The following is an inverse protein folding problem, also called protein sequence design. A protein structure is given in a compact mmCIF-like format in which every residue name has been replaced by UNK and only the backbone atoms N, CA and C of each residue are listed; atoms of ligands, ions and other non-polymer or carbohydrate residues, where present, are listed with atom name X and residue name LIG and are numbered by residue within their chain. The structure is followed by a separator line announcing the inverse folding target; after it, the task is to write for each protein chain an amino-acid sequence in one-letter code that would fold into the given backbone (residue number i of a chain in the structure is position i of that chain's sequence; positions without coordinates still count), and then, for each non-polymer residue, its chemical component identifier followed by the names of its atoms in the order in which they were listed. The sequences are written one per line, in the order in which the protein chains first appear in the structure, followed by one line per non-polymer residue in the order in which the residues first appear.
data_IF_391629495691
#
_entry.id   IF_391629495691
#
_cell.length_a   1.000
_cell.length_b   1.000
_cell.length_c   1.000
_cell.angle_alpha   90.00
_cell.angle_beta   90.00
_cell.angle_gamma   90.00
#
_symmetry.space_group_name_H-M   'P 1'
#
loop_
_entity.id
_entity.type
_entity.pdbx_description
1 polymer ?
#
# COMPACT_ATOMS: atom_id res chain seq x y z
N UNK A 1 16.45 28.29 14.27
CA UNK A 1 15.99 27.66 12.84
C UNK A 1 17.13 28.11 11.72
N UNK A 2 18.05 28.32 11.20
CA UNK A 2 19.16 28.79 10.60
C UNK A 2 18.34 28.91 9.17
N UNK A 3 18.31 29.88 8.10
CA UNK A 3 17.85 29.93 6.65
C UNK A 3 18.13 29.04 6.08
N UNK A 4 19.05 28.28 6.47
CA UNK A 4 19.21 26.81 5.80
C UNK A 4 18.65 25.63 5.96
N UNK A 5 18.43 25.61 6.71
CA UNK A 5 17.58 24.79 7.34
C UNK A 5 16.07 24.83 6.86
N UNK A 6 15.94 26.06 6.69
CA UNK A 6 14.22 26.31 6.05
C UNK A 6 14.24 25.90 4.45
N UNK A 7 15.64 26.28 4.08
CA UNK A 7 15.66 26.01 2.87
C UNK A 7 15.98 24.47 2.56
N UNK A 8 16.61 23.52 3.44
CA UNK A 8 16.87 22.20 2.99
C UNK A 8 15.10 21.84 3.06
N UNK A 9 14.34 21.83 3.79
CA UNK A 9 13.10 21.55 4.69
C UNK A 9 12.16 21.87 2.47
N UNK A 10 12.52 22.66 2.33
CA UNK A 10 11.55 23.51 1.13
C UNK A 10 11.87 22.38 0.05
N UNK A 11 13.13 22.37 -0.13
CA UNK A 11 13.88 22.17 -1.68
C UNK A 11 13.65 19.57 -1.44
N UNK A 12 13.80 19.69 -0.44
CA UNK A 12 13.64 18.13 0.06
C UNK A 12 12.38 17.57 0.64
N UNK A 13 11.65 18.50 1.42
CA UNK A 13 11.00 17.28 2.50
C UNK A 13 10.00 17.07 0.80
N UNK A 14 9.32 17.54 -0.31
CA UNK A 14 8.45 17.04 -1.28
C UNK A 14 9.22 16.03 -1.62
N UNK A 15 10.73 15.62 -1.85
CA UNK A 15 11.28 14.09 -2.34
C UNK A 15 11.17 12.92 -1.16
N UNK A 16 11.04 13.28 0.37
CA UNK A 16 11.11 12.08 0.85
C UNK A 16 9.48 11.59 1.08
N UNK A 17 8.51 12.02 0.80
CA UNK A 17 7.13 11.58 0.68
C UNK A 17 7.31 10.15 -0.48
N UNK A 18 7.87 10.48 -1.14
CA UNK A 18 8.38 9.43 -2.28
C UNK A 18 8.86 8.56 -1.98
N UNK A 19 9.86 8.52 -1.14
CA UNK A 19 10.45 7.77 -0.73
C UNK A 19 9.65 6.76 0.80
N UNK A 20 9.37 7.96 1.47
CA UNK A 20 8.23 7.37 2.36
C UNK A 20 6.94 6.35 1.47
N UNK A 21 6.71 6.12 0.62
CA UNK A 21 5.98 5.18 -0.32
C UNK A 21 6.75 4.35 -0.67
N UNK A 22 7.81 3.99 -0.91
CA UNK A 22 8.94 3.25 -1.26
C UNK A 22 9.23 2.20 -0.30
N UNK A 23 9.34 2.76 0.41
CA UNK A 23 9.41 2.18 2.69
C UNK A 23 7.92 0.82 2.67
N UNK A 24 7.27 1.59 2.11
CA UNK A 24 5.88 0.82 2.56
C UNK A 24 5.60 -0.04 2.06
N UNK A 25 6.10 0.11 0.22
CA UNK A 25 6.18 -1.32 -0.95
C UNK A 25 6.83 -1.21 -0.74
N UNK A 26 7.94 -1.43 -0.74
CA UNK A 26 8.86 -2.48 0.07
C UNK A 26 8.87 -3.63 1.50
N UNK A 27 8.26 -3.41 1.90
CA UNK A 27 7.63 -4.58 3.26
C UNK A 27 6.27 -4.74 2.84
N UNK A 28 5.90 -4.47 2.01
CA UNK A 28 4.79 -4.72 1.62
C UNK A 28 4.94 -6.17 0.38
N UNK A 29 6.02 -5.53 -0.73
CA UNK A 29 6.96 -6.71 -1.37
C UNK A 29 7.69 -7.85 -0.82
N UNK A 30 8.14 -7.76 0.62
CA UNK A 30 9.03 -9.28 1.43
C UNK A 30 7.73 -9.36 1.74
N UNK A 31 6.29 -8.84 2.59
CA UNK A 31 4.99 -9.70 3.16
C UNK A 31 4.86 -10.71 1.91
N UNK A 32 4.42 -10.14 0.79
CA UNK A 32 3.66 -10.95 -0.90
C UNK A 32 4.60 -11.87 -0.37
N UNK A 33 6.07 -11.94 -0.63
CA UNK A 33 6.98 -13.14 -0.85
C UNK A 33 6.90 -14.07 0.21
N UNK A 34 6.88 -13.58 1.08
CA UNK A 34 6.76 -14.59 2.30
C UNK A 34 5.49 -15.39 2.89
N UNK A 35 4.38 -14.62 2.75
CA UNK A 35 3.15 -15.32 2.10
C UNK A 35 3.36 -16.59 1.23
N UNK A 36 3.80 -16.27 0.09
CA UNK A 36 4.18 -17.54 -1.29
C UNK A 36 4.94 -18.58 -0.59
N UNK A 37 6.07 -18.27 -0.51
CA UNK A 37 6.81 -19.20 0.30
C UNK A 37 6.69 -19.75 1.91
N UNK A 38 6.27 -19.32 2.86
CA UNK A 38 6.43 -19.64 4.36
C UNK A 38 4.67 -19.82 4.79
N UNK A 39 3.78 -19.10 3.97
CA UNK A 39 2.44 -19.18 4.38
C UNK A 39 2.11 -17.72 5.45
N UNK A 40 3.30 -16.70 6.13
CA UNK A 40 2.66 -16.31 7.19
C UNK A 40 3.26 -15.16 6.31
N UNK A 41 2.86 -14.07 6.86
CA UNK A 41 3.57 -12.43 6.40
C UNK A 41 3.97 -11.86 7.99
N UNK A 42 4.77 -11.38 8.14
CA UNK A 42 5.79 -11.14 9.12
C UNK A 42 5.22 -9.69 9.53
N UNK A 43 5.29 -9.33 10.76
CA UNK A 43 5.53 -7.86 10.97
C UNK A 43 5.62 -6.81 10.13
N UNK A 44 5.16 -5.48 10.13
CA UNK A 44 5.53 -4.16 9.83
C UNK A 44 6.86 -4.13 10.07
N UNK A 45 7.00 -4.05 11.26
CA UNK A 45 8.33 -3.60 12.12
C UNK A 45 9.08 -4.67 11.32
N UNK A 46 9.83 -5.84 11.40
CA UNK A 46 10.12 -6.91 11.16
C UNK A 46 10.59 -7.08 9.52
N UNK A 47 9.39 -6.80 9.02
CA UNK A 47 9.54 -6.48 7.40
C UNK A 47 10.71 -5.30 7.04
N UNK A 48 10.51 -4.22 7.42
CA UNK A 48 10.91 -3.17 7.36
C UNK A 48 12.60 -3.05 7.75
N UNK A 49 12.60 -3.52 8.60
CA UNK A 49 14.10 -3.67 9.59
C UNK A 49 15.11 -4.87 8.33
N UNK A 50 14.09 -5.93 8.30
CA UNK A 50 15.28 -7.21 7.56
C UNK A 50 14.97 -6.39 5.89
N UNK A 51 14.31 -6.24 5.48
CA UNK A 51 14.03 -6.22 4.02
C UNK A 51 14.45 -4.60 3.22
N UNK A 52 13.36 -3.70 3.83
CA UNK A 52 13.58 -2.19 3.58
C UNK A 52 14.67 -1.27 3.78
N UNK A 53 15.53 -2.08 3.32
CA UNK A 53 16.88 -1.22 3.69
C UNK A 53 17.42 -0.55 2.51
N UNK A 54 18.35 0.19 2.06
CA UNK A 54 18.75 1.15 1.17
C UNK A 54 20.03 0.37 0.03
N UNK A 55 20.81 -0.63 0.52
CA UNK A 55 21.72 -1.50 0.35
C UNK A 55 20.86 -3.01 -1.20
N UNK A 56 19.49 -2.95 -0.65
CA UNK A 56 19.08 -3.65 -1.66
C UNK A 56 18.77 -2.85 -2.99
N UNK A 57 17.81 -1.99 -2.47
CA UNK A 57 17.33 -1.22 -3.47
C UNK A 57 18.26 -0.21 -4.73
N UNK A 58 18.85 0.51 -3.64
CA UNK A 58 19.79 1.74 -4.20
C UNK A 58 20.50 0.88 -5.17
N UNK A 59 21.63 0.11 -5.19
CA UNK A 59 22.38 -0.24 -6.04
C UNK A 59 22.00 -1.18 -7.12
N UNK A 60 20.73 -1.60 -7.12
CA UNK A 60 19.69 -1.96 -8.31
C UNK A 60 19.17 -0.64 -8.79
N UNK A 61 19.11 0.27 -8.79
CA UNK A 61 18.22 0.94 -8.99
C UNK A 61 19.65 1.99 -9.98
N UNK A 62 20.71 2.03 -9.49
CA UNK A 62 21.98 2.41 -10.22
C UNK A 62 22.52 1.54 -11.30
N UNK A 63 22.66 0.54 -11.15
CA UNK A 63 22.52 -1.08 -12.11
C UNK A 63 21.67 -0.41 -13.34
N UNK A 64 20.10 -0.33 -12.66
CA UNK A 64 18.72 0.40 -14.13
C UNK A 64 19.48 1.56 -14.56
N UNK A 65 19.47 1.86 -13.98
CA UNK A 65 19.78 3.86 -14.93
C UNK A 65 21.20 3.31 -15.78
N UNK A 66 21.77 3.19 -15.24
CA UNK A 66 23.24 2.37 -16.19
C UNK A 66 22.65 1.69 -17.48
N UNK A 67 22.07 0.85 -17.23
CA UNK A 67 21.30 -0.34 -18.61
C UNK A 67 20.24 1.27 -19.49
N UNK A 68 19.71 1.71 -18.58
CA UNK A 68 18.86 2.77 -19.14
C UNK A 68 19.18 4.18 -20.36
N UNK A 69 20.32 4.22 -19.70
CA UNK A 69 20.83 5.61 -20.15
C UNK A 69 22.43 5.49 -20.49
N UNK A 70 23.01 4.49 -20.73
CA UNK A 70 24.56 3.94 -21.08
C UNK A 70 24.10 3.12 -22.01
N UNK A 71 24.60 3.61 -23.53
CA UNK A 71 25.42 4.86 -24.05
C UNK A 71 24.58 5.94 -24.67
N UNK A 72 25.48 7.29 -24.03
CA UNK A 72 24.73 8.45 -24.47
C UNK A 72 24.02 8.61 -26.01
N UNK A 73 24.85 8.13 -26.78
CA UNK A 73 24.46 8.18 -28.19
C UNK A 73 23.15 7.20 -28.43
N UNK A 74 23.12 6.39 -27.72
CA UNK A 74 21.90 5.25 -27.91
C UNK A 74 21.21 4.70 -27.20
N UNK A 75 20.66 6.36 -25.72
CA UNK A 75 19.58 6.01 -24.49
C UNK A 75 18.45 4.94 -25.47
N UNK A 76 18.38 3.65 -24.68
CA UNK A 76 17.61 2.66 -24.36
C UNK A 76 16.03 3.23 -24.02
N UNK A 77 16.21 4.20 -23.44
CA UNK A 77 15.60 5.26 -22.71
C UNK A 77 14.09 5.93 -23.11
N UNK A 78 15.35 6.60 -24.18
CA UNK A 78 14.62 7.18 -25.41
C UNK A 78 14.09 6.67 -26.77
N UNK A 79 14.62 5.27 -26.83
CA UNK A 79 13.75 4.71 -27.58
C UNK A 79 12.39 3.59 -27.46
N UNK A 80 12.27 3.56 -26.12
CA UNK A 80 11.09 3.25 -25.48
C UNK A 80 10.41 4.12 -24.78
N UNK A 81 10.48 5.76 -25.30
CA UNK A 81 9.59 6.61 -25.21
C UNK A 81 9.64 7.25 -23.09
N UNK A 82 10.33 6.26 -23.05
CA UNK A 82 11.33 6.76 -20.89
C UNK A 82 10.97 8.11 -21.25
N UNK A 83 10.90 9.37 -20.41
CA UNK A 83 11.20 10.61 -19.58
C UNK A 83 12.38 10.62 -19.70
N UNK A 84 13.12 11.83 -19.36
CA UNK A 84 14.48 12.09 -18.43
C UNK A 84 14.29 11.64 -16.75
N UNK A 85 14.77 11.41 -16.38
CA UNK A 85 15.38 10.97 -14.94
C UNK A 85 15.47 12.17 -14.04
N UNK A 86 14.68 11.97 -12.59
CA UNK A 86 14.77 13.16 -12.01
C UNK A 86 16.29 13.75 -11.46
N UNK A 87 17.14 13.31 -11.70
CA UNK A 87 18.29 13.37 -11.59
C UNK A 87 18.70 14.24 -12.44
N UNK A 88 18.60 14.06 -13.75
CA UNK A 88 18.67 15.24 -14.54
C UNK A 88 18.37 16.22 -14.46
N UNK A 89 17.18 16.82 -14.02
CA UNK A 89 16.38 17.68 -13.46
C UNK A 89 17.15 18.22 -12.32
N UNK A 90 17.22 17.69 -11.39
CA UNK A 90 18.03 18.06 -10.02
C UNK A 90 19.87 18.37 -9.98
N UNK A 91 20.35 18.22 -11.27
CA UNK A 91 21.75 18.66 -11.93
C UNK A 91 21.65 19.56 -12.49
N UNK A 92 20.65 19.79 -13.18
CA UNK A 92 20.00 21.43 -13.96
C UNK A 92 19.51 22.04 -12.83
N UNK A 93 19.35 21.84 -11.99
CA UNK A 93 18.33 22.46 -10.16
C UNK A 93 20.26 23.30 -9.78
N UNK A 94 20.97 22.54 -9.92
CA UNK A 94 22.41 22.83 -9.06
C UNK A 94 22.07 22.01 -7.73
N UNK A 95 21.08 21.53 -7.20
CA UNK A 95 20.89 20.46 -6.43
C UNK A 95 20.87 19.47 -6.07
N UNK A 96 21.51 18.70 -7.05
CA UNK A 96 22.03 17.20 -7.21
C UNK A 96 23.34 17.01 -6.14
N UNK A 97 23.26 16.09 -5.58
CA UNK A 97 24.34 15.40 -4.94
C UNK A 97 24.55 14.41 -4.94
N UNK A 98 25.62 13.32 -5.13
CA UNK A 98 25.52 11.87 -5.51
C UNK A 98 25.31 10.85 -4.04
N UNK A 99 25.04 11.77 -2.75
CA UNK A 99 24.93 10.82 -1.85
C UNK A 99 22.96 11.17 -1.14
N UNK A 100 22.52 12.10 -2.34
CA UNK A 100 21.22 12.48 -1.74
C UNK A 100 19.75 11.75 -1.69
N UNK A 101 20.22 10.47 -2.86
CA UNK A 101 18.75 9.55 -2.82
C UNK A 101 19.29 8.49 -1.23
N UNK A 102 20.29 8.29 -1.16
CA UNK A 102 20.65 7.48 -0.05
C UNK A 102 20.18 8.29 1.29
N UNK A 103 20.84 9.45 1.76
CA UNK A 103 20.28 9.97 2.79
C UNK A 103 18.70 10.29 2.65
N UNK A 104 17.94 10.63 1.91
CA UNK A 104 16.79 10.74 1.97
C UNK A 104 16.15 9.05 2.18
N UNK A 105 16.49 8.31 1.65
CA UNK A 105 16.28 6.97 1.82
C UNK A 105 16.14 6.71 3.30
N UNK A 106 17.47 6.58 4.15
CA UNK A 106 17.85 6.79 5.42
C UNK A 106 16.31 7.37 6.25
N UNK A 107 16.87 8.60 5.37
CA UNK A 107 15.49 9.68 6.72
C UNK A 107 14.08 8.93 6.37
N UNK A 108 13.96 8.69 5.55
CA UNK A 108 12.57 7.81 5.18
C UNK A 108 12.49 6.51 6.13
N UNK A 109 13.18 6.02 5.82
CA UNK A 109 13.70 4.58 6.60
C UNK A 109 13.84 4.79 8.16
N UNK A 110 13.82 5.89 8.66
CA UNK A 110 13.84 6.25 10.28
C UNK A 110 12.44 6.56 10.41
N UNK A 111 11.94 7.89 9.68
CA UNK A 111 10.65 8.24 9.81
C UNK A 111 9.64 7.05 9.88
N UNK A 112 9.55 6.36 8.87
CA UNK A 112 8.58 5.04 8.94
C UNK A 112 8.64 4.26 10.05
N UNK A 113 10.12 3.68 10.72
CA UNK A 113 10.81 2.90 12.07
C UNK A 113 10.03 3.78 12.42
N UNK A 114 9.96 4.64 13.11
CA UNK A 114 9.38 5.31 14.39
C UNK A 114 7.90 5.19 13.96
N UNK A 115 7.28 5.32 13.23
CA UNK A 115 5.73 5.79 12.82
C UNK A 115 4.93 4.26 12.89
N UNK A 116 5.72 3.45 12.69
CA UNK A 116 5.47 1.84 12.69
C UNK A 116 5.27 1.40 14.04
N UNK A 117 5.84 1.65 15.12
CA UNK A 117 6.30 1.81 16.32
C UNK A 117 4.86 2.55 16.64
N UNK A 118 4.45 3.98 16.93
CA UNK A 118 3.36 4.68 17.13
C UNK A 118 2.18 3.76 16.66
N UNK A 119 2.65 3.47 15.53
CA UNK A 119 0.91 3.28 14.97
C UNK A 119 1.04 1.60 15.72
N UNK A 120 1.62 0.78 15.44
CA UNK A 120 1.23 0.07 16.46
C UNK A 120 1.19 -0.20 18.17
N UNK A 121 1.42 0.80 18.47
CA UNK A 121 0.81 1.19 19.85
C UNK A 121 -0.50 1.63 19.92
N UNK A 122 -1.05 2.28 19.03
CA UNK A 122 -2.45 3.03 18.71
C UNK A 122 -2.93 1.74 18.82
N UNK A 123 -2.62 0.51 17.56
CA UNK A 123 -3.67 -0.18 16.90
C UNK A 123 -4.12 -0.97 18.51
N UNK A 124 -2.96 -1.62 18.67
CA UNK A 124 -2.84 -2.53 20.54
C UNK A 124 -3.36 -1.54 21.19
N UNK A 125 -3.79 -0.22 21.57
CA UNK A 125 -4.48 0.14 22.28
C UNK A 125 -6.38 0.05 22.00
N UNK A 126 -6.37 0.52 20.63
CA UNK A 126 -7.75 0.73 20.21
C UNK A 126 -8.43 -0.71 19.88
N UNK A 127 -7.56 -1.84 19.52
CA UNK A 127 -7.94 -3.02 19.55
C UNK A 127 -8.75 -3.41 20.90
N UNK A 128 -7.92 -3.14 22.33
CA UNK A 128 -8.09 -3.28 23.38
C UNK A 128 -9.12 -2.67 24.05
N UNK A 129 -9.22 -1.72 23.36
CA UNK A 129 -10.63 -1.18 23.75
C UNK A 129 -12.09 -1.14 23.09
N UNK A 130 -11.44 -1.40 21.63
CA UNK A 130 -13.17 -1.73 20.92
C UNK A 130 -12.85 -3.07 20.63
N UNK A 131 -11.79 -4.15 20.70
CA UNK A 131 -12.30 -5.34 20.60
C UNK A 131 -12.74 -6.24 20.87
N UNK A 132 -13.42 -6.26 21.94
CA UNK A 132 -14.57 -6.95 22.42
C UNK A 132 -15.58 -6.65 22.18
N UNK A 133 -15.82 -5.79 21.49
CA UNK A 133 -17.02 -5.23 20.97
C UNK A 133 -17.51 -6.06 19.60
N UNK A 134 -16.09 -5.50 18.38
CA UNK A 134 -16.05 -5.86 16.91
C UNK A 134 -16.52 -7.45 16.97
N UNK A 135 -15.64 -8.19 18.00
CA UNK A 135 -15.89 -9.57 17.80
C UNK A 135 -16.88 -10.01 18.63
N UNK A 136 -17.72 -9.37 19.23
CA UNK A 136 -19.46 -9.90 19.99
C UNK A 136 -19.91 -9.63 18.46
N UNK A 137 -19.62 -8.42 17.46
CA UNK A 137 -20.23 -8.15 16.40
C UNK A 137 -20.07 -9.32 15.15
N UNK A 138 -18.62 -9.46 15.17
CA UNK A 138 -18.31 -10.56 14.04
C UNK A 138 -18.31 -11.80 14.76
N UNK A 139 -18.73 -12.49 15.88
CA UNK A 139 -19.17 -13.78 16.41
C UNK A 139 -20.18 -14.35 15.98
N UNK A 140 -21.48 -13.13 15.61
CA UNK A 140 -22.88 -14.29 14.76
C UNK A 140 -22.80 -13.70 13.13
N UNK A 141 -22.90 -15.00 12.75
CA UNK A 141 -22.83 -15.33 11.14
C UNK A 141 -23.75 -14.35 10.48
N UNK A 142 -24.99 -14.19 11.04
CA UNK A 142 -25.96 -12.95 10.71
C UNK A 142 -25.38 -11.81 10.88
N UNK A 143 -24.69 -10.78 11.68
CA UNK A 143 -23.59 -9.80 11.46
C UNK A 143 -22.56 -9.89 11.07
N UNK A 144 -21.66 -11.30 10.55
CA UNK A 144 -20.76 -10.95 9.67
C UNK A 144 -21.34 -10.93 8.78
N UNK A 145 -22.10 -11.06 7.94
CA UNK A 145 -22.93 -11.04 6.55
C UNK A 145 -22.72 -9.50 6.64
N UNK A 146 -23.87 -9.21 7.63
CA UNK A 146 -24.19 -7.77 7.16
C UNK A 146 -22.98 -6.63 7.60
N UNK A 147 -21.93 -6.99 8.40
CA UNK A 147 -20.87 -6.25 8.33
C UNK A 147 -19.99 -6.11 6.93
N UNK A 148 -20.04 -7.58 6.42
CA UNK A 148 -19.06 -7.92 4.93
C UNK A 148 -19.94 -7.00 3.91
N UNK A 149 -21.80 -6.99 4.09
CA UNK A 149 -22.52 -6.27 2.81
C UNK A 149 -22.49 -4.87 3.00
N UNK A 150 -22.26 -4.69 4.49
CA UNK A 150 -22.48 -2.73 4.45
C UNK A 150 -20.74 -2.22 4.44
N UNK A 151 -19.82 -3.13 4.49
CA UNK A 151 -18.80 -2.96 4.09
C UNK A 151 -18.61 -2.52 2.14
N UNK A 152 -19.37 -3.45 1.50
CA UNK A 152 -19.89 -3.64 0.20
C UNK A 152 -20.17 -1.76 -0.17
N UNK A 153 -21.36 -1.85 0.29
CA UNK A 153 -22.42 -0.72 0.28
C UNK A 153 -21.35 1.08 0.87
N UNK A 154 -20.24 0.80 1.38
CA UNK A 154 -19.54 1.63 1.93
C UNK A 154 -18.69 1.65 0.67
N UNK A 155 -18.21 1.19 0.37
CA UNK A 155 -17.14 1.03 -0.74
C UNK A 155 -17.22 1.73 -2.22
N UNK A 156 -18.99 1.05 -2.63
CA UNK A 156 -19.79 1.71 -3.52
C UNK A 156 -20.41 2.79 -3.58
N UNK A 157 -20.22 3.95 -2.15
CA UNK A 157 -20.92 4.90 -1.87
C UNK A 157 -19.54 5.76 -1.78
N UNK A 158 -17.78 5.10 -2.02
CA UNK A 158 -16.69 5.95 -1.87
C UNK A 158 -16.75 6.02 -3.63
N UNK A 159 -16.68 4.62 -4.19
CA UNK A 159 -16.70 5.14 -5.90
C UNK A 159 -17.27 6.26 -6.27
N UNK A 160 -18.77 6.12 -6.06
CA UNK A 160 -19.58 7.14 -5.88
C UNK A 160 -18.99 8.47 -6.21
N UNK A 161 -18.47 8.55 -4.71
CA UNK A 161 -18.43 10.26 -4.11
C UNK A 161 -16.78 10.12 -4.59
N UNK A 162 -15.81 9.64 -5.38
CA UNK A 162 -14.93 9.72 -6.04
C UNK A 162 -14.79 10.55 -7.16
N UNK A 163 -15.85 10.10 -7.97
CA UNK A 163 -16.23 10.33 -9.12
C UNK A 163 -17.10 11.73 -8.98
N UNK A 164 -18.07 11.45 -8.34
CA UNK A 164 -18.87 12.69 -8.45
C UNK A 164 -18.76 13.99 -7.80
N UNK A 165 -17.83 13.85 -6.69
CA UNK A 165 -18.09 14.37 -5.39
C UNK A 165 -15.83 15.21 -5.46
N UNK A 166 -15.57 14.55 -4.68
CA UNK A 166 -14.19 14.41 -4.66
C UNK A 166 -13.59 13.28 -4.39
N UNK A 167 -12.55 12.94 -5.28
CA UNK A 167 -11.47 11.47 -5.15
C UNK A 167 -10.67 11.61 -3.83
N UNK A 168 -10.41 12.68 -3.29
CA UNK A 168 -9.61 12.31 -1.64
C UNK A 168 -10.97 12.04 -0.65
N UNK A 169 -12.12 12.08 -0.70
CA UNK A 169 -13.62 11.23 0.28
C UNK A 169 -13.17 9.71 0.27
N UNK A 170 -13.00 9.64 -1.21
CA UNK A 170 -13.25 8.22 -1.60
C UNK A 170 -11.99 7.53 -0.87
N UNK A 171 -11.06 8.24 -1.26
CA UNK A 171 -9.96 7.29 -0.13
C UNK A 171 -9.93 7.73 1.13
N UNK A 172 -10.33 8.35 1.94
CA UNK A 172 -10.73 8.55 3.18
C UNK A 172 -11.63 7.59 4.17
N UNK A 173 -12.83 7.78 3.26
CA UNK A 173 -14.03 6.41 3.40
C UNK A 173 -13.19 5.38 3.50
N UNK A 174 -12.36 4.79 2.14
CA UNK A 174 -11.88 3.30 2.15
C UNK A 174 -10.63 2.98 3.53
N UNK A 175 -10.45 4.33 3.41
CA UNK A 175 -9.17 4.46 4.77
C UNK A 175 -10.02 4.55 5.88
N UNK A 176 -10.93 4.84 6.46
CA UNK A 176 -11.59 4.53 7.58
C UNK A 176 -12.16 3.15 7.69
N UNK A 177 -12.68 2.66 6.43
CA UNK A 177 -12.72 0.67 6.25
C UNK A 177 -11.58 -0.02 6.91
N UNK A 178 -11.22 0.28 6.47
CA UNK A 178 -9.62 -0.20 6.91
C UNK A 178 -9.10 -0.52 7.82
N UNK A 179 -9.43 0.65 8.72
CA UNK A 179 -9.27 0.90 10.04
C UNK A 179 -9.23 -0.35 10.73
N UNK A 180 -11.23 -0.34 10.80
CA UNK A 180 -11.98 -0.83 11.25
C UNK A 180 -11.43 -1.91 11.21
N UNK A 181 -11.34 -2.55 9.69
CA UNK A 181 -10.80 -4.01 9.82
C UNK A 181 -9.26 -4.02 10.47
N UNK A 182 -8.45 -3.57 10.50
CA UNK A 182 -7.36 -3.93 11.37
C UNK A 182 -7.32 -4.58 12.58
N UNK A 183 -8.18 -3.52 12.93
CA UNK A 183 -8.55 -3.43 14.67
C UNK A 183 -9.31 -4.65 14.71
N UNK A 184 -10.41 -4.77 13.94
CA UNK A 184 -10.48 -6.68 14.09
C UNK A 184 -9.93 -7.25 14.12
N UNK A 185 -9.09 -7.36 12.84
CA UNK A 185 -8.35 -8.65 12.85
C UNK A 185 -7.02 -8.76 13.96
N UNK A 186 -6.82 -7.50 14.33
CA UNK A 186 -6.04 -7.88 16.12
C UNK A 186 -6.45 -8.32 16.88
N UNK A 187 -8.00 -7.29 17.23
CA UNK A 187 -8.74 -8.27 18.01
C UNK A 187 -9.16 -9.63 18.32
N UNK A 188 -9.03 -10.22 16.57
CA UNK A 188 -9.08 -11.49 16.55
C UNK A 188 -7.79 -12.19 17.10
N UNK A 189 -6.86 -12.16 16.23
CA UNK A 189 -5.38 -12.40 16.70
C UNK A 189 -5.00 -12.28 17.75
N UNK A 190 -5.64 -11.82 18.66
CA UNK A 190 -5.61 -11.97 20.34
C UNK A 190 -6.02 -12.62 21.11
N UNK A 191 -7.18 -12.46 21.02
CA UNK A 191 -8.18 -12.96 21.61
C UNK A 191 -8.18 -14.72 20.71
N UNK A 192 -7.55 -15.32 19.89
CA UNK A 192 -7.31 -16.25 19.23
C UNK A 192 -5.83 -16.72 20.03
N UNK A 193 -5.48 -15.82 20.60
CA UNK A 193 -3.48 -16.18 20.48
C UNK A 193 -3.13 -17.74 20.68
N UNK A 194 -3.86 -18.37 20.99
CA UNK A 194 -3.58 -19.98 21.04
C UNK A 194 -3.75 -20.24 19.59
N UNK A 195 -4.39 -19.88 18.65
CA UNK A 195 -4.62 -20.61 17.30
C UNK A 195 -3.44 -19.85 15.94
N UNK A 196 -3.65 -20.61 15.32
CA UNK A 196 -1.96 -20.48 14.09
C UNK A 196 -1.47 -18.99 13.75
N UNK A 197 -0.21 -18.96 13.39
CA UNK A 197 0.59 -17.64 12.97
C UNK A 197 -0.38 -16.80 11.40
N UNK A 198 -1.29 -17.56 10.80
CA UNK A 198 -2.03 -17.53 10.12
C UNK A 198 -2.82 -16.17 10.66
N UNK A 199 -3.99 -15.55 11.38
CA UNK A 199 -4.36 -15.04 11.59
C UNK A 199 -3.01 -13.37 12.19
N UNK A 200 -2.42 -13.54 12.80
CA UNK A 200 -1.74 -12.32 13.28
C UNK A 200 -0.51 -12.11 11.25
N UNK A 201 -0.77 -12.68 10.35
CA UNK A 201 -0.33 -12.63 8.82
C UNK A 201 -1.54 -11.45 8.01
N UNK A 202 -2.65 -11.81 8.49
CA UNK A 202 -3.96 -10.75 7.98
C UNK A 202 -3.65 -9.29 8.81
N UNK A 203 -3.36 -9.44 9.90
CA UNK A 203 -3.27 -7.98 10.53
C UNK A 203 -1.91 -7.45 10.24
N UNK A 204 -1.31 -8.36 9.83
CA UNK A 204 0.76 -7.55 9.36
C UNK A 204 0.18 -7.09 7.79
N UNK A 205 -0.44 -7.32 7.21
CA UNK A 205 -0.77 -7.21 5.78
C UNK A 205 -1.67 -5.94 6.17
N UNK A 206 -2.85 -6.00 6.73
CA UNK A 206 -3.41 -5.27 6.58
C UNK A 206 -2.98 -3.33 7.37
N UNK A 207 -2.22 -3.80 8.24
CA UNK A 207 -1.43 -3.06 8.94
C UNK A 207 -0.75 -1.98 7.64
N UNK A 208 0.21 -2.78 6.80
CA UNK A 208 0.91 -1.90 5.60
C UNK A 208 -0.08 -2.09 4.49
N UNK A 209 -0.93 -2.17 4.26
CA UNK A 209 -2.07 -1.39 3.30
C UNK A 209 -2.29 -0.42 3.80
N UNK A 210 -2.85 -0.25 5.19
CA UNK A 210 -3.22 1.02 5.98
C UNK A 210 -2.34 2.18 5.79
N UNK A 211 -1.17 1.79 6.15
CA UNK A 211 0.09 2.66 5.96
C UNK A 211 -0.09 3.37 4.61
N UNK A 212 -0.18 1.80 3.49
CA UNK A 212 -0.23 2.72 2.37
C UNK A 212 -1.45 3.52 1.71
N UNK A 213 -2.26 3.60 1.88
CA UNK A 213 -3.83 4.19 2.57
C UNK A 213 -3.69 5.20 2.84
N UNK A 214 -2.85 5.68 3.89
CA UNK A 214 -2.97 6.63 5.03
C UNK A 214 -1.99 7.99 3.70
N UNK A 215 -0.61 6.96 3.10
CA UNK A 215 0.10 7.77 2.24
C UNK A 215 -0.90 8.89 0.75
N UNK A 216 -1.32 7.77 0.73
CA UNK A 216 -2.35 7.98 -0.49
C UNK A 216 -3.32 8.75 -0.01
N UNK A 217 -3.69 9.30 1.23
CA UNK A 217 -5.04 9.98 1.88
C UNK A 217 -4.01 10.88 1.53
N UNK A 218 -2.62 11.43 2.18
CA UNK A 218 -2.12 12.71 2.68
C UNK A 218 -1.72 13.02 1.69
N UNK A 219 -1.26 12.49 -0.10
CA UNK A 219 -1.08 13.28 -1.01
C UNK A 219 -2.03 13.74 -1.40
N UNK A 220 -3.47 13.34 -1.22
CA UNK A 220 -4.55 13.97 -1.95
C UNK A 220 -5.21 14.82 -1.19
N UNK A 221 -5.01 14.97 0.17
CA UNK A 221 -5.08 15.88 1.06
C UNK A 221 -5.53 17.02 0.30
N UNK A 222 -4.70 18.24 -0.26
CA UNK A 222 -4.86 19.24 -0.94
C UNK A 222 -6.21 19.06 -2.43
N UNK A 223 -6.82 18.23 -2.08
CA UNK A 223 -7.71 18.15 -3.41
C UNK A 223 -9.12 18.22 -2.29
N UNK A 224 -9.14 17.48 -1.44
CA UNK A 224 -9.89 17.77 -0.06
C UNK A 224 -9.79 19.22 0.69
N UNK A 225 -8.88 19.84 0.75
CA UNK A 225 -9.24 21.39 0.78
C UNK A 225 -9.85 22.16 -0.14
N UNK A 226 -9.64 22.07 -1.31
CA UNK A 226 -9.43 22.88 -2.54
C UNK A 226 -11.23 22.66 -2.87
N UNK A 227 -11.83 21.16 -2.40
CA UNK A 227 -13.25 20.82 -2.46
C UNK A 227 -13.76 21.59 -1.43
N UNK A 228 -13.44 21.50 0.03
CA UNK A 228 -13.78 22.17 1.05
C UNK A 228 -14.34 23.27 0.88
N UNK A 229 -13.28 24.54 0.42
CA UNK A 229 -13.32 25.94 -0.11
C UNK A 229 -14.53 26.16 -1.13
N UNK A 230 -14.41 25.12 -1.99
CA UNK A 230 -15.47 25.27 -3.49
C UNK A 230 -16.61 24.83 -2.79
N UNK A 231 -17.25 24.30 -1.96
CA UNK A 231 -18.04 24.01 -1.52
C UNK A 231 -19.52 24.95 -1.44
N UNK A 232 -19.27 26.16 -1.20
CA UNK A 232 -20.50 27.23 -1.09
C UNK A 232 -20.73 27.31 -2.73
N UNK A 233 -20.00 26.98 -3.79
CA UNK A 233 -20.03 27.14 -5.43
C UNK A 233 -20.87 26.32 -6.05
N UNK A 234 -19.96 24.91 -5.94
CA UNK A 234 -20.43 23.98 -5.92
C UNK A 234 -20.01 22.41 -5.84
N UNK A 235 -20.80 21.75 -5.38
CA UNK A 235 -20.62 20.09 -4.68
C UNK A 235 -19.55 19.59 -5.29
N UNK A 236 -19.03 19.72 -6.80
CA UNK A 236 -18.02 18.98 -7.73
C UNK A 236 -16.77 19.80 -7.91
N UNK A 237 -15.95 19.21 -7.53
CA UNK A 237 -14.61 19.59 -7.99
C UNK A 237 -14.34 19.65 -8.99
N UNK A 238 -14.54 20.42 -10.69
CA UNK A 238 -14.32 20.12 -12.43
C UNK A 238 -13.08 18.90 -12.58
N UNK A 239 -12.07 19.94 -11.78
CA UNK A 239 -10.65 19.26 -12.09
C UNK A 239 -10.01 18.79 -11.07
N UNK A 240 -10.46 17.32 -10.73
CA UNK A 240 -9.95 16.49 -9.43
C UNK A 240 -8.96 15.99 -9.96
N UNK A 241 -7.25 16.24 -9.18
CA UNK A 241 -6.62 14.90 -9.55
C UNK A 241 -6.45 13.46 -8.86
N UNK A 242 -7.01 13.82 -7.52
CA UNK A 242 -7.53 12.65 -6.85
C UNK A 242 -8.72 11.52 -7.60
N UNK A 243 -9.33 12.20 -8.19
CA UNK A 243 -10.45 11.32 -8.92
C UNK A 243 -10.01 10.02 -9.32
N UNK A 244 -9.42 9.48 -9.95
CA UNK A 244 -8.88 8.45 -10.88
C UNK A 244 -8.18 7.60 -9.20
N UNK A 245 -7.39 7.83 -8.81
CA UNK A 245 -7.28 7.44 -7.29
C UNK A 245 -8.04 6.96 -6.51
N UNK A 246 -9.04 7.96 -6.23
CA UNK A 246 -10.23 7.36 -5.03
C UNK A 246 -10.83 6.74 -5.91
N UNK A 247 -11.62 6.14 -7.10
CA UNK A 247 -12.30 5.41 -8.10
C UNK A 247 -11.27 4.16 -8.46
N UNK A 248 -9.95 3.81 -8.23
CA UNK A 248 -8.94 2.69 -8.46
C UNK A 248 -9.35 2.50 -7.12
N UNK A 249 -9.18 2.96 -5.97
CA UNK A 249 -8.86 2.62 -4.55
C UNK A 249 -10.42 1.91 -4.14
N UNK A 250 -10.78 2.17 -4.49
CA UNK A 250 -12.39 2.27 -4.21
C UNK A 250 -12.89 0.59 -4.36
N UNK A 251 -12.37 0.68 -6.09
CA UNK A 251 -12.38 -0.88 -6.78
C UNK A 251 -11.93 -1.83 -6.01
N UNK A 252 -10.50 -1.64 -5.76
CA UNK A 252 -9.16 -2.79 -5.32
C UNK A 252 -10.16 -2.90 -4.09
N UNK A 253 -10.66 -2.03 -3.27
CA UNK A 253 -10.97 -2.45 -1.58
C UNK A 253 -11.94 -3.24 -1.64
N UNK A 254 -12.88 -3.39 -3.08
CA UNK A 254 -14.39 -4.13 -2.87
C UNK A 254 -14.00 -5.68 -3.81
N UNK A 255 -12.30 -5.71 -4.49
CA UNK A 255 -12.00 -6.79 -5.27
C UNK A 255 -10.95 -7.57 -3.26
N UNK A 256 -10.25 -6.94 -2.77
CA UNK A 256 -9.91 -7.65 -1.68
C UNK A 256 -10.62 -7.52 -0.62
N UNK A 257 -11.72 -7.10 -0.16
CA UNK A 257 -12.70 -7.81 0.51
C UNK A 257 -13.51 -8.98 0.16
N UNK A 258 -13.73 -9.47 -1.33
CA UNK A 258 -14.46 -10.44 -2.22
C UNK A 258 -13.86 -11.28 -1.84
N UNK A 259 -12.06 -11.25 -2.12
CA UNK A 259 -11.14 -12.65 -1.87
C UNK A 259 -10.85 -12.71 -1.00
N UNK A 260 -11.27 -12.27 0.34
CA UNK A 260 -11.03 -12.43 1.71
C UNK A 260 -9.41 -12.47 1.90
N UNK A 261 -8.91 -11.66 1.45
CA UNK A 261 -7.03 -11.36 1.22
C UNK A 261 -6.76 -11.10 2.49
N UNK A 262 -5.97 -11.48 3.12
CA UNK A 262 -4.51 -12.18 2.34
C UNK A 262 -5.12 -13.64 2.65
N UNK A 263 -5.00 -14.54 1.69
CA UNK A 263 -5.59 -16.07 1.39
C UNK A 263 -3.60 -16.89 1.99
N UNK A 264 -3.52 -17.68 2.54
CA UNK A 264 -2.01 -18.65 3.09
C UNK A 264 -1.66 -19.26 1.74
N UNK A 265 -0.68 -19.16 1.08
CA UNK A 265 0.28 -19.79 -0.17
C UNK A 265 -0.66 -19.31 -1.61
N UNK A 266 -0.73 -18.78 -1.09
CA UNK A 266 -1.13 -18.10 -3.51
C UNK A 266 0.25 -17.85 -4.09
N UNK A 267 0.72 -19.09 -4.76
CA UNK A 267 1.38 -18.96 -5.51
C UNK A 267 1.44 -17.58 -6.12
N UNK A 268 0.98 -17.30 -6.74
CA UNK A 268 0.62 -15.58 -7.53
C UNK A 268 1.85 -14.65 -6.68
N UNK A 269 1.43 -14.33 -5.32
CA UNK A 269 2.59 -13.53 -4.39
C UNK A 269 3.68 -13.06 -4.46
N UNK A 270 4.44 -14.16 -5.00
CA UNK A 270 6.16 -14.45 -5.75
C UNK A 270 6.10 -13.33 -6.77
N UNK A 271 5.51 -13.64 -7.52
CA UNK A 271 5.37 -12.51 -8.58
C UNK A 271 4.91 -11.46 -8.45
N UNK A 272 3.65 -10.99 -7.47
CA UNK A 272 3.63 -10.23 -7.50
C UNK A 272 4.37 -9.13 -6.18
N UNK A 273 5.16 -9.87 -5.91
CA UNK A 273 6.75 -9.26 -5.04
C UNK A 273 7.47 -8.80 -5.68
N UNK A 274 7.55 -9.31 -6.68
CA UNK A 274 8.67 -9.09 -7.73
C UNK A 274 8.40 -7.89 -8.68
N UNK A 275 7.44 -7.85 -8.81
CA UNK A 275 6.74 -6.75 -9.57
C UNK A 275 6.89 -5.34 -8.83
N UNK A 276 6.29 -5.65 -7.38
CA UNK A 276 6.10 -4.58 -6.46
C UNK A 276 7.82 -3.90 -6.35
N UNK A 277 8.78 -4.68 -5.89
CA UNK A 277 10.20 -4.34 -5.94
C UNK A 277 10.70 -3.80 -7.35
N UNK A 278 10.41 -4.30 -8.05
CA UNK A 278 10.68 -3.14 -9.58
C UNK A 278 9.95 -2.18 -9.40
N UNK A 279 8.90 -2.32 -9.42
CA UNK A 279 8.34 -0.28 -9.14
C UNK A 279 8.25 0.24 -7.90
N UNK A 280 9.37 -0.41 -6.73
CA UNK A 280 10.08 0.55 -5.87
C UNK A 280 11.45 1.08 -6.51
N UNK A 281 12.58 0.57 -7.38
CA UNK A 281 13.82 0.88 -8.24
C UNK A 281 13.30 1.43 -9.09
N UNK A 282 12.14 1.41 -9.76
CA UNK A 282 11.46 2.34 -10.99
C UNK A 282 11.78 3.73 -10.39
N UNK A 283 10.72 3.73 -9.18
CA UNK A 283 10.41 4.99 -8.16
C UNK A 283 11.49 5.75 -7.70
N UNK A 284 12.77 4.56 -7.57
CA UNK A 284 14.26 5.78 -6.83
C UNK A 284 14.47 6.47 -8.21
N UNK A 285 14.14 6.14 -9.52
CA UNK A 285 15.13 7.19 -10.48
C UNK A 285 13.47 8.04 -10.66
N UNK A 286 12.45 7.98 -11.30
CA UNK A 286 11.63 8.75 -11.34
C UNK A 286 10.48 9.76 -10.72
N UNK A 287 10.58 9.70 -8.80
CA UNK A 287 9.32 9.78 -8.38
C UNK A 287 10.26 10.89 -7.22
N UNK A 288 11.52 10.98 -7.50
CA UNK A 288 12.46 12.07 -6.22
C UNK A 288 11.88 13.32 -6.83
N UNK A 289 11.92 13.99 -7.98
CA UNK A 289 11.25 15.41 -7.97
C UNK A 289 9.89 15.29 -8.67
N UNK A 290 9.05 14.34 -8.77
CA UNK A 290 7.98 14.32 -9.32
C UNK A 290 6.52 14.05 -8.21
N UNK A 291 6.51 14.34 -7.29
CA UNK A 291 5.33 13.93 -6.55
C UNK A 291 4.01 13.60 -7.41
N UNK A 292 4.05 14.73 -8.12
CA UNK A 292 2.78 13.77 -8.73
C UNK A 292 2.70 12.54 -9.32
N UNK A 293 3.49 12.20 -9.26
CA UNK A 293 3.80 10.65 -9.78
C UNK A 293 3.46 9.66 -9.07
N UNK A 294 3.75 9.97 -7.63
CA UNK A 294 3.82 9.07 -6.30
C UNK A 294 2.09 8.49 -6.14
N UNK A 295 0.83 8.99 -6.68
CA UNK A 295 0.07 8.20 -6.82
C UNK A 295 -0.46 7.15 -7.68
N UNK A 296 0.18 7.72 -8.82
CA UNK A 296 0.50 6.41 -9.99
C UNK A 296 0.97 5.45 -9.11
N UNK A 297 2.24 5.18 -8.38
CA UNK A 297 2.35 4.12 -7.91
C UNK A 297 2.01 3.24 -7.16
N UNK A 298 1.08 4.34 -6.01
CA UNK A 298 0.06 3.61 -4.89
C UNK A 298 -1.37 2.91 -5.61
N UNK A 299 -1.72 3.25 -6.30
CA UNK A 299 -2.84 2.55 -7.12
C UNK A 299 -2.49 1.49 -7.77
N UNK A 300 -1.23 1.81 -8.80
CA UNK A 300 -0.90 0.64 -9.80
C UNK A 300 -0.01 -0.59 -8.68
N UNK A 301 0.28 -0.76 -7.45
CA UNK A 301 0.88 -1.05 -6.36
C UNK A 301 -0.61 -2.17 -6.16
N UNK A 302 -1.10 -1.14 -5.54
CA UNK A 302 -3.12 -1.58 -5.34
C UNK A 302 -3.56 -2.51 -5.95
N UNK A 303 -3.66 -2.33 -7.68
CA UNK A 303 -3.94 -3.11 -8.71
C UNK A 303 -3.49 -4.44 -8.31
N UNK A 304 -1.68 -4.61 -8.64
CA UNK A 304 -0.68 -5.14 -8.65
C UNK A 304 -1.29 -6.30 -7.16
N UNK A 305 -1.44 -6.11 -6.45
CA UNK A 305 -1.33 -6.42 -4.92
C UNK A 305 -3.52 -7.28 -5.16
N UNK A 306 -4.23 -6.60 -6.02
CA UNK A 306 -5.66 -6.79 -6.30
C UNK A 306 -5.64 -8.14 -7.10
N UNK A 307 -4.93 -7.84 -8.07
CA UNK A 307 -4.82 -9.25 -9.26
C UNK A 307 -3.85 -10.22 -8.65
N UNK A 308 -3.40 -10.10 -7.82
CA UNK A 308 -2.49 -11.77 -7.50
C UNK A 308 -3.87 -12.05 -6.63
N UNK A 309 -4.41 -11.42 -5.72
CA UNK A 309 -5.08 -12.13 -4.65
C UNK A 309 -6.38 -12.37 -5.79
N UNK A 310 -6.88 -11.90 -6.74
CA UNK A 310 -7.91 -12.51 -7.55
C UNK A 310 -7.43 -14.12 -8.20
N UNK A 311 -6.28 -13.68 -8.78
CA UNK A 311 -5.36 -14.65 -9.24
C UNK A 311 -5.46 -16.05 -8.64
N UNK A 312 -5.20 -15.94 -7.10
CA UNK A 312 -4.82 -16.79 -5.92
C UNK A 312 -6.02 -17.39 -5.98
N UNK A 313 -6.74 -17.08 -5.28
CA UNK A 313 -8.52 -17.22 -5.43
C UNK A 313 -9.12 -17.88 -6.59
N UNK A 314 -9.18 -17.65 -7.38
CA UNK A 314 -9.29 -18.28 -9.00
C UNK A 314 -8.58 -19.82 -9.11
N UNK A 315 -7.00 -19.94 -8.42
CA UNK A 315 -6.19 -20.68 -8.93
C UNK A 315 -6.53 -22.05 -8.06
N UNK A 316 -7.07 -21.60 -6.36
CA UNK A 316 -7.63 -22.46 -5.17
C UNK A 316 -8.56 -22.91 -5.21
N UNK A 317 -9.12 -22.97 -6.29
CA UNK A 317 -10.92 -22.89 -6.16
C UNK A 317 -10.93 -24.89 -6.49
N UNK A 318 -10.07 -25.30 -7.70
CA UNK A 318 -9.72 -26.75 -8.06
C UNK A 318 -9.53 -27.70 -6.96
N UNK A 319 -8.29 -27.27 -6.17
CA UNK A 319 -8.13 -27.57 -4.63
C UNK A 319 -8.76 -28.23 -3.54
N UNK A 320 -9.70 -27.19 -3.43
CA UNK A 320 -10.97 -27.32 -2.15
C UNK A 320 -12.00 -28.57 -3.28
N UNK A 321 -12.11 -27.97 -3.64
CA UNK A 321 -13.15 -29.36 -4.29
C UNK A 321 -12.75 -30.83 -4.38
N UNK A 322 -11.49 -31.05 -4.54
CA UNK A 322 -10.89 -32.59 -4.41
C UNK A 322 -10.65 -33.13 -2.78
N UNK A 323 -10.16 -32.30 -2.07
CA UNK A 323 -10.52 -32.66 -1.06
C UNK A 323 -11.66 -32.90 -0.26
N UNK A 324 -12.57 -32.14 -0.31
CA UNK A 324 -14.09 -31.84 0.29
C UNK A 324 -14.79 -32.95 -0.48
N UNK A 325 -14.48 -33.86 -1.67
CA UNK A 325 -14.74 -34.95 -2.38
C UNK A 325 -14.11 -35.80 -1.53
N UNK A 326 -13.10 -36.00 -1.65
CA UNK A 326 -11.94 -37.11 -0.75
C UNK A 326 -12.94 -37.14 0.60
N UNK A 327 -12.71 -36.27 1.72
CA UNK A 327 -13.57 -36.19 3.05
C UNK A 327 -15.22 -36.93 3.25
N UNK A 328 -15.72 -36.65 1.80
CA UNK A 328 -17.21 -37.18 1.89
C UNK A 328 -17.21 -38.62 1.55
N UNK A 329 -16.31 -38.95 0.54
CA UNK A 329 -15.74 -40.13 0.45
C UNK A 329 -15.69 -41.26 1.15
N UNK A 330 -14.82 -40.37 2.15
CA UNK A 330 -14.32 -41.24 3.50
C UNK A 330 -15.08 -41.25 5.17
N UNK A 331 -16.40 -40.38 4.64
CA UNK A 331 -17.36 -40.60 5.75
C UNK A 331 -18.43 -41.65 5.48
N UNK A 332 -18.53 -42.49 4.11
CA UNK A 332 -19.56 -43.17 3.46
C UNK A 332 -18.66 -44.47 3.55
N UNK A 333 -17.94 -44.89 4.28
CA UNK A 333 -17.21 -46.21 4.15
C UNK A 333 -16.92 -46.01 5.67
#
# INVERSE_FOLDING_TARGET
MDLNDILFIRFYGPDILGFLVIQVLMVLSWQMKSLDEHGDAPSFTTSHTCWAQPWRIVPVGILLRFMLYYPEDNQIANKIGLGRDDRYQMETLGIWYAALPVFLYLAAHAIMGLYAVIVNVILGSLGRLFGPILIRFQGDSLSRRVAQKSSYVIFGAAFLLSIFVCGALGIFLVYAVTIIKTISFYAMARRLSQLPESKWSSFNVYTSLMLLLLLAFLLNVPSLLAWEKNLSYSLQLSVDPSRTTGAIVSIVAVILSLTEYPKYRGEMYGIASAILFMMCVIMTLFVVTSIHRVPVYIYSALIVIATAAVLSFWLDRPAINQSTIKQVKNKDD
#
